data_IF_570112656997
#
_entry.id   IF_570112656997
#
_cell.length_a   1.000
_cell.length_b   1.000
_cell.length_c   1.000
_cell.angle_alpha   90.00
_cell.angle_beta   90.00
_cell.angle_gamma   90.00
#
_symmetry.space_group_name_H-M   'P 1'
#
loop_
_entity.id
_entity.type
_entity.pdbx_description
1 polymer ?
#
# COMPACT_ATOMS: atom_id res chain seq x y z
N UNK A 1 22.00 -20.37 -0.23
CA UNK A 1 21.64 -20.32 1.21
C UNK A 1 20.54 -21.26 1.72
N UNK A 2 20.82 -21.50 2.76
CA UNK A 2 20.58 -22.93 3.91
C UNK A 2 19.50 -22.19 4.60
N UNK A 3 18.29 -22.51 4.23
CA UNK A 3 17.24 -21.58 5.26
C UNK A 3 16.72 -23.04 6.43
N UNK A 4 16.81 -22.79 7.22
CA UNK A 4 15.78 -23.73 8.38
C UNK A 4 14.42 -23.16 8.88
N UNK A 5 13.47 -24.09 7.85
CA UNK A 5 12.13 -23.85 8.96
C UNK A 5 11.62 -24.22 9.89
N UNK A 6 10.32 -24.18 10.40
CA UNK A 6 9.98 -24.28 11.62
C UNK A 6 8.97 -25.51 10.84
N UNK A 7 8.85 -26.49 12.35
CA UNK A 7 8.01 -27.29 11.66
C UNK A 7 7.17 -27.08 11.11
N UNK A 8 5.79 -26.22 11.78
CA UNK A 8 4.71 -25.67 11.09
C UNK A 8 4.41 -25.13 10.01
N UNK A 9 6.02 -24.61 9.04
CA UNK A 9 6.12 -24.18 8.00
C UNK A 9 6.30 -25.45 7.41
N UNK A 10 7.10 -26.12 7.29
CA UNK A 10 7.36 -27.53 6.60
C UNK A 10 5.69 -28.28 6.16
N UNK A 11 4.82 -28.44 7.83
CA UNK A 11 4.00 -28.73 7.60
C UNK A 11 3.02 -28.15 6.30
N UNK A 12 2.90 -26.72 7.12
CA UNK A 12 1.89 -25.71 5.92
C UNK A 12 2.29 -25.88 4.27
N UNK A 13 3.44 -26.08 3.93
CA UNK A 13 4.33 -26.39 2.83
C UNK A 13 3.23 -28.00 1.80
N UNK A 14 3.82 -28.68 3.26
CA UNK A 14 4.09 -30.01 2.45
C UNK A 14 2.56 -30.23 2.19
N UNK A 15 1.24 -29.30 2.84
CA UNK A 15 -0.30 -29.53 2.74
C UNK A 15 -1.06 -28.57 1.65
N UNK A 16 0.00 -27.85 0.93
CA UNK A 16 -0.04 -27.19 0.24
C UNK A 16 0.26 -28.13 -1.15
N UNK A 17 1.34 -28.80 -1.14
CA UNK A 17 1.65 -30.03 -2.03
C UNK A 17 0.74 -30.88 -2.28
N UNK A 18 0.45 -31.56 -1.09
CA UNK A 18 -0.54 -32.47 -0.98
C UNK A 18 -1.64 -32.31 -1.57
N UNK A 19 -2.44 -31.10 -1.57
CA UNK A 19 -3.67 -30.42 -2.29
C UNK A 19 -3.53 -29.87 -4.05
N UNK A 20 -1.96 -30.49 -3.92
CA UNK A 20 -1.19 -29.71 -5.78
C UNK A 20 -1.31 -28.58 -6.17
N UNK A 21 -1.26 -28.12 -4.90
CA UNK A 21 -1.30 -26.35 -5.15
C UNK A 21 0.16 -26.27 -5.57
N UNK A 22 0.71 -26.58 -5.41
CA UNK A 22 2.21 -26.46 -5.97
C UNK A 22 2.87 -28.22 -6.10
N UNK A 23 4.09 -27.77 -6.71
CA UNK A 23 4.84 -29.63 -7.59
C UNK A 23 5.43 -29.95 -6.99
N UNK A 24 6.35 -28.57 -5.76
CA UNK A 24 7.70 -29.00 -4.67
C UNK A 24 7.59 -27.30 -3.96
N UNK A 25 8.36 -27.99 -2.96
CA UNK A 25 8.80 -26.78 -2.06
C UNK A 25 9.47 -25.77 -2.19
N UNK A 26 10.28 -25.67 -2.93
CA UNK A 26 11.08 -24.87 -3.97
C UNK A 26 10.06 -23.34 -4.56
N UNK A 27 9.08 -23.90 -5.41
CA UNK A 27 7.78 -23.36 -5.81
C UNK A 27 6.82 -22.57 -4.88
N UNK A 28 6.74 -23.46 -3.53
CA UNK A 28 6.08 -22.42 -2.66
C UNK A 28 6.74 -21.45 -2.15
N UNK A 29 8.18 -21.72 -1.91
CA UNK A 29 9.07 -20.80 -1.14
C UNK A 29 8.90 -19.43 -2.30
N UNK A 30 9.45 -19.61 -3.40
CA UNK A 30 9.04 -18.45 -4.71
C UNK A 30 7.68 -18.16 -5.01
N UNK A 31 7.43 -17.94 -4.81
CA UNK A 31 5.39 -17.90 -4.37
C UNK A 31 5.50 -16.75 -3.16
N UNK A 32 5.62 -17.20 -2.03
CA UNK A 32 5.80 -16.76 -0.70
C UNK A 32 7.01 -15.31 -0.66
N UNK A 33 8.18 -15.52 -1.21
CA UNK A 33 9.16 -14.52 -1.69
C UNK A 33 8.41 -13.71 -2.34
N UNK A 34 7.40 -13.76 -4.10
CA UNK A 34 7.49 -12.76 -4.82
C UNK A 34 5.91 -11.88 -4.07
N UNK A 35 5.17 -12.52 -3.20
CA UNK A 35 4.12 -11.73 -2.52
C UNK A 35 5.43 -10.73 -0.92
N UNK A 36 6.09 -11.35 -0.95
CA UNK A 36 6.74 -10.24 0.38
C UNK A 36 7.34 -9.22 -0.72
N UNK A 37 7.77 -9.34 -2.12
CA UNK A 37 8.47 -8.47 -2.60
C UNK A 37 7.44 -7.44 -3.27
N UNK A 38 6.08 -8.27 -3.69
CA UNK A 38 5.03 -6.95 -3.97
C UNK A 38 4.51 -5.83 -3.10
N UNK A 39 4.99 -6.37 -1.99
CA UNK A 39 4.52 -5.95 -0.99
C UNK A 39 5.12 -4.64 -0.49
N UNK A 40 6.66 -5.39 -0.38
CA UNK A 40 7.85 -4.50 0.09
C UNK A 40 7.71 -3.17 -1.03
N UNK A 41 7.40 -3.20 -2.21
CA UNK A 41 7.25 -2.31 -3.51
C UNK A 41 5.96 -1.95 -3.14
N UNK A 42 4.73 -1.83 -3.01
CA UNK A 42 3.92 -1.17 -2.80
C UNK A 42 3.62 -0.59 -1.69
N UNK A 43 4.51 -0.90 -0.38
CA UNK A 43 4.73 0.25 0.83
C UNK A 43 5.58 1.24 0.25
N UNK A 44 6.71 0.80 0.02
CA UNK A 44 7.73 1.96 -0.55
C UNK A 44 7.46 3.07 -1.47
N UNK A 45 6.30 2.26 -2.71
CA UNK A 45 6.14 3.77 -3.24
C UNK A 45 5.15 4.01 -2.54
N UNK A 46 4.10 4.05 -1.93
CA UNK A 46 3.22 4.55 -1.09
C UNK A 46 4.11 5.41 -0.45
N UNK A 47 5.64 5.25 0.63
CA UNK A 47 6.07 5.67 1.72
C UNK A 47 6.59 6.94 0.76
N UNK A 48 7.27 6.85 -0.67
CA UNK A 48 7.74 7.63 -1.31
C UNK A 48 6.48 8.66 -1.55
N UNK A 49 5.73 8.32 -2.66
CA UNK A 49 4.77 9.22 -3.22
C UNK A 49 4.05 10.18 -1.79
N UNK A 50 3.85 9.55 -0.70
CA UNK A 50 3.60 10.09 0.15
C UNK A 50 4.58 11.55 1.18
N UNK A 51 5.51 11.05 1.32
CA UNK A 51 6.68 11.56 1.57
C UNK A 51 6.92 13.04 0.59
N UNK A 52 6.95 13.07 -0.66
CA UNK A 52 6.65 14.23 -1.48
C UNK A 52 5.54 15.32 -1.13
N UNK A 53 4.08 14.51 -1.32
CA UNK A 53 3.11 14.94 -0.76
C UNK A 53 3.65 16.15 0.10
N UNK A 54 3.88 15.70 1.91
CA UNK A 54 4.15 16.09 2.75
C UNK A 54 5.15 17.29 2.51
N UNK A 55 6.49 16.95 1.96
CA UNK A 55 7.65 17.61 1.87
C UNK A 55 6.56 19.23 0.49
N UNK A 56 5.91 19.11 0.07
CA UNK A 56 5.51 19.95 -0.35
C UNK A 56 4.55 20.56 0.05
N UNK A 57 3.45 20.14 0.86
CA UNK A 57 2.72 20.93 2.44
C UNK A 57 3.49 21.70 3.04
N UNK A 58 4.67 20.69 3.43
CA UNK A 58 5.67 21.66 4.39
C UNK A 58 6.18 23.07 4.10
N UNK A 59 6.63 22.97 2.26
CA UNK A 59 7.12 24.00 1.74
C UNK A 59 5.94 24.96 1.63
N UNK A 60 4.98 24.50 1.18
CA UNK A 60 3.34 25.42 1.04
C UNK A 60 2.96 26.40 2.35
N UNK A 61 3.30 25.77 3.45
CA UNK A 61 3.09 26.38 4.70
C UNK A 61 4.74 27.57 4.79
N UNK A 62 5.69 27.06 4.92
CA UNK A 62 6.77 27.44 5.04
C UNK A 62 6.52 29.17 4.55
N UNK A 63 5.81 29.09 2.67
CA UNK A 63 5.51 30.46 2.03
C UNK A 63 4.30 31.06 2.74
N UNK A 64 3.71 30.39 3.78
CA UNK A 64 2.61 31.17 4.33
C UNK A 64 1.27 31.30 3.53
N UNK A 65 1.03 29.82 2.64
CA UNK A 65 0.46 29.56 1.83
C UNK A 65 -0.44 27.88 2.51
N UNK A 66 -0.83 28.91 3.66
CA UNK A 66 -1.88 28.23 4.42
C UNK A 66 -4.04 29.14 4.47
N UNK A 67 -4.89 28.63 5.03
CA UNK A 67 -6.28 29.28 5.42
C UNK A 67 -6.93 28.23 6.38
N UNK A 68 -7.66 28.89 7.15
CA UNK A 68 -8.09 28.72 8.27
C UNK A 68 -9.47 27.07 7.86
N UNK A 69 -8.72 26.59 9.11
CA UNK A 69 -9.95 24.91 8.71
C UNK A 69 -11.46 25.42 8.27
N UNK A 70 -12.30 26.68 8.60
CA UNK A 70 -13.45 27.11 8.40
C UNK A 70 -13.75 27.20 6.76
N UNK A 71 -12.33 28.13 6.12
CA UNK A 71 -12.65 27.86 4.87
C UNK A 71 -12.19 26.86 3.56
N UNK A 72 -11.55 25.50 4.72
CA UNK A 72 -11.20 24.44 4.03
C UNK A 72 -12.61 23.58 3.67
N UNK A 73 -13.73 23.70 4.59
CA UNK A 73 -14.92 22.89 4.88
C UNK A 73 -16.38 23.61 3.61
N UNK A 74 -15.85 25.13 3.33
CA UNK A 74 -16.69 25.66 2.93
C UNK A 74 -15.85 25.57 1.13
N UNK A 75 -14.28 25.16 0.83
CA UNK A 75 -14.43 25.09 -0.13
C UNK A 75 -14.69 24.04 -0.83
N UNK A 76 -14.65 22.79 0.20
CA UNK A 76 -14.90 21.36 0.33
C UNK A 76 -16.49 20.55 -0.44
N UNK A 77 -16.87 21.64 0.80
CA UNK A 77 -18.81 21.52 0.27
C UNK A 77 -19.22 21.79 -1.17
N UNK A 78 -18.55 23.71 -1.42
CA UNK A 78 -18.77 23.84 -2.92
C UNK A 78 -18.14 23.12 -4.23
N UNK A 79 -17.23 22.10 -3.30
CA UNK A 79 -16.89 21.55 -4.62
C UNK A 79 -17.76 19.81 -4.78
N UNK A 80 -18.24 19.50 -3.97
CA UNK A 80 -19.20 18.71 -3.46
C UNK A 80 -20.35 18.91 -4.18
N UNK A 81 -20.59 19.93 -4.19
CA UNK A 81 -22.21 20.41 -4.33
C UNK A 81 -22.37 20.66 -6.06
N UNK A 82 -21.35 21.33 -6.34
CA UNK A 82 -20.49 21.39 -8.04
C UNK A 82 -20.91 20.15 -8.65
N UNK A 83 -20.17 19.40 -8.59
CA UNK A 83 -20.35 17.83 -8.98
C UNK A 83 -21.19 17.14 -8.84
N UNK A 84 -22.30 17.63 -7.93
CA UNK A 84 -23.87 17.07 -7.72
C UNK A 84 -24.87 17.56 -9.22
N UNK A 85 -24.55 18.59 -9.31
CA UNK A 85 -25.26 20.04 -10.05
C UNK A 85 -24.81 19.00 -11.87
N UNK A 86 -23.29 18.93 -12.13
CA UNK A 86 -23.27 18.74 -13.25
C UNK A 86 -23.38 17.11 -13.51
N UNK A 87 -24.31 16.11 -12.52
CA UNK A 87 -24.53 15.14 -12.65
C UNK A 87 -26.49 14.72 -13.01
N UNK A 88 -26.44 16.14 -12.48
CA UNK A 88 -28.01 15.95 -13.35
C UNK A 88 -28.53 16.88 -14.67
#
# INVERSE_FOLDING_TARGET
>A
MNITLKPEQEQFIQSQIERGIFANPEQAIEAALRLLEEQSISYEQWLEENRQKVEVGLAQLERGEKFPLEVAFERLERKVNKLREEQQ
#
